data_IF_518412447563
#
_entry.id   IF_518412447563
#
_cell.length_a   1.000
_cell.length_b   1.000
_cell.length_c   1.000
_cell.angle_alpha   90.00
_cell.angle_beta   90.00
_cell.angle_gamma   90.00
#
_symmetry.space_group_name_H-M   'P 1'
#
loop_
_entity.id
_entity.type
_entity.pdbx_description
1 polymer ?
2 non-polymer ?
3 non-polymer ?
4 water ?
#
# COMPACT_ATOMS: atom_id res chain seq x y z
N UNK A 11 -12.60 -27.36 -9.89
CA UNK A 11 -12.87 -27.26 -8.43
C UNK A 11 -13.21 -28.65 -7.88
N UNK A 12 -14.46 -28.90 -7.47
CA UNK A 12 -14.84 -30.21 -6.91
C UNK A 12 -14.80 -31.33 -7.96
N UNK A 13 -14.97 -30.99 -9.24
CA UNK A 13 -15.11 -31.98 -10.31
C UNK A 13 -13.78 -32.56 -10.84
N UNK A 14 -12.67 -32.05 -10.34
CA UNK A 14 -11.35 -32.52 -10.76
C UNK A 14 -10.62 -33.16 -9.59
N UNK A 15 -10.44 -34.46 -9.67
CA UNK A 15 -9.76 -35.27 -8.65
C UNK A 15 -8.61 -35.96 -9.35
N UNK A 16 -8.01 -36.94 -8.66
CA UNK A 16 -6.92 -37.73 -9.26
C UNK A 16 -5.63 -36.99 -9.08
N UNK A 17 -4.51 -37.59 -9.49
CA UNK A 17 -3.21 -37.09 -9.06
C UNK A 17 -2.88 -35.66 -9.51
N UNK A 18 -3.34 -35.23 -10.70
CA UNK A 18 -2.91 -33.93 -11.19
C UNK A 18 -3.62 -32.83 -10.42
N UNK A 19 -4.72 -33.17 -9.76
CA UNK A 19 -5.40 -32.16 -8.90
C UNK A 19 -4.61 -31.75 -7.59
N UNK A 20 -3.50 -32.45 -7.28
CA UNK A 20 -2.58 -32.07 -6.19
C UNK A 20 -1.38 -31.31 -6.68
N UNK A 35 5.49 -19.00 -4.46
CA UNK A 35 4.66 -17.80 -4.45
C UNK A 35 5.47 -16.57 -4.85
N UNK A 36 4.96 -15.82 -5.84
CA UNK A 36 5.61 -14.58 -6.29
C UNK A 36 4.61 -13.57 -5.90
N UNK A 37 4.87 -12.90 -4.80
CA UNK A 37 3.83 -12.05 -4.22
C UNK A 37 3.44 -10.85 -5.08
N UNK A 38 4.33 -10.43 -5.97
CA UNK A 38 3.99 -9.31 -6.86
C UNK A 38 3.11 -9.71 -8.04
N UNK A 39 2.95 -11.02 -8.24
CA UNK A 39 2.07 -11.50 -9.31
C UNK A 39 0.80 -12.09 -8.75
N UNK A 40 0.18 -11.34 -7.84
CA UNK A 40 -1.06 -11.77 -7.14
C UNK A 40 -2.25 -11.97 -8.02
N UNK A 41 -2.30 -11.23 -9.13
CA UNK A 41 -3.49 -11.23 -9.99
C UNK A 41 -4.82 -10.85 -9.42
N UNK A 42 -4.84 -10.07 -8.35
CA UNK A 42 -6.02 -9.75 -7.60
C UNK A 42 -5.73 -8.58 -6.65
N UNK A 43 -6.77 -7.92 -6.27
CA UNK A 43 -6.70 -6.77 -5.35
C UNK A 43 -7.61 -6.94 -4.12
N UNK A 44 -7.40 -6.04 -3.17
CA UNK A 44 -8.30 -5.85 -2.09
C UNK A 44 -9.51 -5.08 -2.48
N UNK A 45 -10.69 -5.34 -1.87
CA UNK A 45 -11.95 -4.80 -2.40
C UNK A 45 -12.34 -3.38 -2.09
N UNK A 46 -11.49 -2.66 -1.37
CA UNK A 46 -11.76 -1.26 -1.06
C UNK A 46 -11.41 -0.26 -2.18
N UNK A 47 -10.86 -0.78 -3.26
CA UNK A 47 -10.62 -0.01 -4.49
C UNK A 47 -10.90 -0.78 -5.75
N UNK A 48 -10.68 -0.09 -6.89
CA UNK A 48 -10.85 -0.70 -8.21
C UNK A 48 -9.58 -0.44 -8.99
N UNK A 49 -9.18 -1.33 -9.88
CA UNK A 49 -7.92 -1.21 -10.56
C UNK A 49 -8.25 -1.31 -12.03
N UNK A 50 -7.74 -0.35 -12.80
CA UNK A 50 -7.83 -0.36 -14.26
C UNK A 50 -6.45 -0.44 -14.85
N UNK A 51 -6.34 -1.22 -15.96
CA UNK A 51 -5.13 -1.20 -16.74
C UNK A 51 -5.49 -0.75 -18.15
N UNK A 52 -4.70 0.19 -18.65
CA UNK A 52 -5.02 0.96 -19.88
C UNK A 52 -3.88 0.77 -20.81
N UNK A 53 -4.23 0.46 -22.11
CA UNK A 53 -3.27 0.46 -23.16
C UNK A 53 -3.20 1.89 -23.74
N UNK A 54 -1.99 2.36 -23.91
CA UNK A 54 -1.75 3.79 -24.16
C UNK A 54 -1.70 4.10 -25.65
N UNK A 55 -1.87 3.09 -26.50
CA UNK A 55 -2.01 3.38 -27.91
C UNK A 55 -3.41 3.82 -28.24
N UNK A 56 -4.40 3.27 -27.56
CA UNK A 56 -5.76 3.56 -27.76
C UNK A 56 -6.50 4.13 -26.56
N UNK A 57 -5.83 4.22 -25.42
CA UNK A 57 -6.47 4.68 -24.14
C UNK A 57 -7.71 3.95 -23.83
N UNK A 58 -7.65 2.61 -23.92
CA UNK A 58 -8.81 1.75 -23.61
C UNK A 58 -8.44 0.85 -22.43
N UNK A 59 -9.43 0.47 -21.65
CA UNK A 59 -9.18 -0.46 -20.49
C UNK A 59 -8.97 -1.88 -21.03
N UNK A 60 -7.81 -2.41 -20.77
CA UNK A 60 -7.50 -3.80 -21.22
C UNK A 60 -7.52 -4.82 -20.12
N UNK A 61 -7.39 -4.40 -18.85
CA UNK A 61 -7.69 -5.31 -17.71
C UNK A 61 -8.34 -4.50 -16.64
N UNK A 62 -9.24 -5.11 -15.86
CA UNK A 62 -9.79 -4.43 -14.72
C UNK A 62 -10.01 -5.42 -13.63
N UNK A 63 -9.88 -4.97 -12.40
CA UNK A 63 -10.45 -5.72 -11.27
C UNK A 63 -11.93 -6.04 -11.48
N UNK A 64 -12.32 -7.27 -11.12
CA UNK A 64 -13.66 -7.75 -11.39
C UNK A 64 -14.79 -6.99 -10.75
N UNK A 65 -14.45 -6.22 -9.71
CA UNK A 65 -15.39 -5.32 -9.09
C UNK A 65 -15.55 -3.91 -9.72
N UNK A 66 -14.76 -3.64 -10.74
CA UNK A 66 -14.63 -2.25 -11.17
C UNK A 66 -15.89 -1.55 -11.58
N UNK A 67 -16.68 -2.19 -12.45
CA UNK A 67 -17.92 -1.59 -12.87
C UNK A 67 -18.86 -1.34 -11.69
N UNK A 68 -18.97 -2.33 -10.79
CA UNK A 68 -19.70 -2.18 -9.53
C UNK A 68 -19.21 -0.95 -8.77
N UNK A 69 -17.91 -0.93 -8.46
CA UNK A 69 -17.28 0.05 -7.58
C UNK A 69 -17.39 1.50 -8.08
N UNK A 70 -17.29 1.64 -9.40
CA UNK A 70 -17.22 2.95 -10.05
C UNK A 70 -18.60 3.37 -10.60
N UNK A 71 -19.65 2.56 -10.39
CA UNK A 71 -20.98 2.87 -10.93
C UNK A 71 -21.00 3.10 -12.42
N UNK A 72 -20.35 2.17 -13.14
CA UNK A 72 -20.35 2.13 -14.58
C UNK A 72 -21.13 0.91 -15.07
N UNK A 73 -21.69 1.00 -16.27
CA UNK A 73 -22.30 -0.18 -16.85
C UNK A 73 -21.30 -1.17 -17.35
N UNK A 74 -20.20 -0.69 -17.89
CA UNK A 74 -19.17 -1.60 -18.30
C UNK A 74 -17.85 -0.88 -18.25
N UNK A 75 -16.77 -1.64 -18.28
CA UNK A 75 -15.45 -1.08 -18.12
C UNK A 75 -14.43 -1.70 -19.05
N UNK A 76 -14.43 -3.03 -19.10
CA UNK A 76 -13.40 -3.70 -19.87
C UNK A 76 -13.63 -3.38 -21.35
N UNK A 77 -12.56 -2.99 -22.02
CA UNK A 77 -12.56 -2.59 -23.42
C UNK A 77 -13.04 -1.19 -23.71
N UNK A 78 -13.46 -0.44 -22.67
CA UNK A 78 -14.00 0.90 -22.91
C UNK A 78 -12.89 1.91 -23.06
N UNK A 79 -12.99 2.85 -24.01
CA UNK A 79 -12.08 3.96 -24.04
C UNK A 79 -12.26 4.83 -22.82
N UNK A 80 -11.18 5.30 -22.23
CA UNK A 80 -11.28 6.25 -21.07
C UNK A 80 -12.14 7.43 -21.39
N UNK A 81 -12.08 7.89 -22.64
CA UNK A 81 -12.91 9.02 -23.06
C UNK A 81 -14.37 8.81 -22.91
N UNK A 82 -14.83 7.56 -22.99
CA UNK A 82 -16.22 7.22 -22.93
C UNK A 82 -16.69 6.85 -21.56
N UNK A 83 -15.80 6.83 -20.58
CA UNK A 83 -16.18 6.52 -19.22
C UNK A 83 -16.82 7.77 -18.59
N UNK A 84 -18.02 7.62 -18.08
CA UNK A 84 -18.70 8.70 -17.46
C UNK A 84 -17.83 9.33 -16.44
N UNK A 85 -17.77 10.65 -16.48
CA UNK A 85 -16.94 11.48 -15.61
C UNK A 85 -15.79 12.16 -16.30
N UNK A 86 -14.74 12.47 -15.56
CA UNK A 86 -13.64 13.26 -16.06
C UNK A 86 -12.29 12.63 -15.93
N UNK A 87 -12.22 11.29 -15.75
CA UNK A 87 -10.92 10.70 -15.56
C UNK A 87 -9.90 11.04 -16.63
N UNK A 88 -10.32 10.97 -17.91
CA UNK A 88 -9.36 11.22 -18.97
C UNK A 88 -8.80 12.66 -18.91
N UNK A 89 -9.67 13.66 -18.74
CA UNK A 89 -9.25 15.07 -18.68
C UNK A 89 -8.29 15.25 -17.48
N UNK A 90 -8.59 14.54 -16.40
CA UNK A 90 -7.74 14.66 -15.23
C UNK A 90 -6.38 13.99 -15.35
N UNK A 91 -6.24 12.89 -16.09
CA UNK A 91 -4.95 12.27 -16.23
C UNK A 91 -4.11 12.79 -17.39
N UNK A 92 -4.75 13.38 -18.43
CA UNK A 92 -3.96 13.81 -19.62
C UNK A 92 -2.71 14.56 -19.27
N UNK A 93 -2.77 15.52 -18.31
CA UNK A 93 -1.56 16.26 -18.07
C UNK A 93 -0.39 15.50 -17.55
N UNK A 94 -0.64 14.24 -17.13
CA UNK A 94 0.41 13.46 -16.53
C UNK A 94 0.89 12.34 -17.41
N UNK A 95 0.31 12.20 -18.59
CA UNK A 95 0.60 11.02 -19.49
C UNK A 95 1.85 11.08 -20.35
N UNK A 96 2.28 12.27 -20.72
CA UNK A 96 3.47 12.35 -21.52
C UNK A 96 4.62 11.83 -20.68
N UNK A 97 5.36 10.83 -21.22
CA UNK A 97 6.03 9.80 -20.41
C UNK A 97 7.42 10.18 -20.00
N UNK A 98 8.04 10.98 -20.87
CA UNK A 98 9.25 11.72 -20.55
C UNK A 98 9.09 12.54 -19.26
N UNK A 99 7.88 13.04 -18.99
CA UNK A 99 7.70 13.94 -17.84
C UNK A 99 8.05 13.28 -16.51
N UNK A 100 8.42 11.98 -16.52
CA UNK A 100 8.94 11.25 -15.35
C UNK A 100 8.35 11.71 -13.99
N UNK A 101 7.05 11.99 -14.04
CA UNK A 101 6.30 12.46 -12.91
C UNK A 101 5.56 11.29 -12.26
N UNK A 102 5.33 10.15 -12.97
CA UNK A 102 4.65 9.03 -12.36
C UNK A 102 5.60 8.30 -11.43
N UNK A 103 5.13 7.65 -10.34
CA UNK A 103 3.75 7.54 -9.99
C UNK A 103 3.19 8.88 -9.57
N UNK A 104 1.94 9.09 -9.84
CA UNK A 104 1.26 10.34 -9.44
C UNK A 104 -0.18 10.03 -9.12
N UNK A 105 -0.77 10.81 -8.25
CA UNK A 105 -2.17 10.70 -7.91
C UNK A 105 -3.01 11.87 -8.41
N UNK A 106 -4.17 11.60 -9.00
CA UNK A 106 -5.10 12.59 -9.50
C UNK A 106 -6.45 12.46 -8.76
N UNK A 107 -7.20 13.53 -8.64
CA UNK A 107 -8.55 13.48 -8.11
C UNK A 107 -9.50 13.63 -9.26
N UNK A 108 -10.52 12.80 -9.37
CA UNK A 108 -11.42 12.82 -10.54
C UNK A 108 -12.85 12.45 -10.09
N UNK A 109 -13.85 12.56 -10.96
CA UNK A 109 -15.13 12.06 -10.72
C UNK A 109 -15.43 11.06 -11.81
N UNK A 110 -15.99 9.95 -11.37
CA UNK A 110 -16.38 8.85 -12.26
C UNK A 110 -17.76 8.34 -11.91
N UNK A 111 -18.48 7.90 -12.95
CA UNK A 111 -19.62 7.06 -12.73
C UNK A 111 -20.94 7.79 -12.82
N UNK A 112 -21.99 6.98 -12.79
CA UNK A 112 -23.34 7.53 -12.65
C UNK A 112 -24.13 6.60 -11.71
N UNK A 113 -24.48 7.09 -10.51
CA UNK A 113 -24.21 8.47 -9.96
C UNK A 113 -22.73 8.74 -9.77
N UNK A 114 -22.36 9.99 -9.87
CA UNK A 114 -20.96 10.38 -9.87
C UNK A 114 -20.41 10.33 -8.46
N UNK A 115 -19.16 9.95 -8.33
CA UNK A 115 -18.41 9.94 -7.05
C UNK A 115 -17.03 10.46 -7.27
N UNK A 116 -16.46 11.16 -6.30
CA UNK A 116 -15.07 11.51 -6.36
C UNK A 116 -14.15 10.35 -5.94
N UNK A 117 -13.06 10.18 -6.71
CA UNK A 117 -12.03 9.22 -6.43
C UNK A 117 -10.69 9.86 -6.42
N UNK A 118 -9.73 9.21 -5.74
CA UNK A 118 -8.29 9.51 -5.93
C UNK A 118 -7.80 8.41 -6.82
N UNK A 119 -7.14 8.76 -7.93
CA UNK A 119 -6.60 7.76 -8.88
C UNK A 119 -5.10 7.76 -8.81
N UNK A 120 -4.50 6.64 -8.39
CA UNK A 120 -3.04 6.54 -8.26
C UNK A 120 -2.60 5.87 -9.56
N UNK A 121 -1.76 6.55 -10.30
CA UNK A 121 -1.25 6.00 -11.56
C UNK A 121 0.21 5.65 -11.51
N UNK A 122 0.60 4.50 -12.14
CA UNK A 122 1.99 4.18 -12.36
C UNK A 122 2.06 3.30 -13.54
N UNK A 123 3.27 3.15 -14.09
CA UNK A 123 3.53 2.15 -15.16
C UNK A 123 4.43 1.02 -14.71
N UNK A 124 3.94 -0.20 -14.74
CA UNK A 124 4.84 -1.37 -14.55
C UNK A 124 5.78 -1.47 -15.69
N UNK A 125 6.78 -2.32 -15.55
CA UNK A 125 7.76 -2.26 -16.61
C UNK A 125 7.16 -2.57 -17.98
N UNK A 126 6.22 -3.49 -18.00
CA UNK A 126 5.38 -3.75 -19.20
C UNK A 126 3.99 -3.98 -18.77
N UNK A 127 3.04 -3.96 -19.71
CA UNK A 127 1.65 -4.20 -19.39
C UNK A 127 0.69 -3.04 -19.38
N UNK A 128 1.19 -1.86 -19.65
CA UNK A 128 0.38 -0.69 -19.76
C UNK A 128 0.46 0.28 -18.57
N UNK A 129 -0.59 1.07 -18.46
CA UNK A 129 -0.77 2.13 -17.44
C UNK A 129 -1.78 1.64 -16.43
N UNK A 130 -1.34 1.52 -15.16
CA UNK A 130 -2.25 1.18 -14.09
C UNK A 130 -2.86 2.38 -13.40
N UNK A 131 -4.16 2.36 -13.18
CA UNK A 131 -4.88 3.37 -12.46
C UNK A 131 -5.63 2.69 -11.34
N UNK A 132 -5.27 3.00 -10.10
CA UNK A 132 -5.94 2.47 -8.92
C UNK A 132 -6.78 3.54 -8.28
N UNK A 133 -8.03 3.25 -8.07
CA UNK A 133 -9.06 4.23 -7.66
C UNK A 133 -9.60 3.86 -6.28
N UNK A 134 -9.51 4.82 -5.39
CA UNK A 134 -10.12 4.73 -4.06
C UNK A 134 -11.11 5.87 -3.93
N UNK A 135 -12.12 5.71 -3.08
CA UNK A 135 -13.07 6.83 -2.80
C UNK A 135 -12.36 8.00 -2.15
N UNK A 136 -12.63 9.22 -2.62
CA UNK A 136 -11.91 10.33 -2.14
C UNK A 136 -12.50 10.80 -0.84
N UNK A 137 -11.63 11.37 -0.01
CA UNK A 137 -12.05 11.96 1.28
C UNK A 137 -11.70 13.40 1.27
N UNK A 138 -11.96 14.09 2.36
CA UNK A 138 -11.57 15.48 2.39
C UNK A 138 -10.09 15.70 2.55
N UNK A 139 -9.69 16.96 2.33
CA UNK A 139 -8.36 17.43 2.61
C UNK A 139 -8.03 17.12 4.02
N UNK A 140 -6.83 16.66 4.25
CA UNK A 140 -6.45 16.39 5.61
C UNK A 140 -5.50 17.54 5.86
N UNK A 141 -5.65 18.11 7.03
CA UNK A 141 -4.92 19.29 7.35
C UNK A 141 -4.22 18.92 8.65
N UNK A 142 -3.00 18.43 8.45
CA UNK A 142 -2.10 17.98 9.51
C UNK A 142 -0.79 18.78 9.44
N UNK A 143 -0.74 19.86 8.67
CA UNK A 143 0.52 20.62 8.65
C UNK A 143 0.95 21.15 10.03
N UNK A 144 -0.01 21.52 10.91
CA UNK A 144 0.34 22.05 12.23
C UNK A 144 0.75 20.89 13.16
N UNK A 145 0.24 19.69 12.88
CA UNK A 145 0.78 18.46 13.55
C UNK A 145 2.18 18.08 13.01
N UNK A 146 2.39 18.33 11.74
CA UNK A 146 3.54 17.87 11.04
C UNK A 146 4.74 18.73 11.34
N UNK A 147 4.55 20.01 11.60
CA UNK A 147 5.73 20.82 11.90
C UNK A 147 6.49 20.33 13.09
N UNK A 148 5.82 20.10 14.23
CA UNK A 148 6.50 19.58 15.39
C UNK A 148 6.93 18.10 15.26
N UNK A 149 6.22 17.35 14.47
CA UNK A 149 6.68 15.96 14.23
C UNK A 149 8.03 16.00 13.56
N UNK A 150 8.15 16.89 12.58
CA UNK A 150 9.40 17.01 11.88
C UNK A 150 10.53 17.50 12.77
N UNK A 151 10.24 18.40 13.70
CA UNK A 151 11.22 18.88 14.65
C UNK A 151 11.69 17.81 15.61
N UNK A 152 10.76 16.95 16.03
CA UNK A 152 11.17 15.83 16.94
C UNK A 152 12.12 14.87 16.21
N UNK A 153 11.84 14.55 14.94
CA UNK A 153 12.67 13.65 14.11
C UNK A 153 14.02 14.28 13.93
N UNK A 154 14.06 15.55 13.49
CA UNK A 154 15.34 16.14 13.12
C UNK A 154 16.27 16.34 14.30
N UNK A 155 15.73 16.45 15.50
CA UNK A 155 16.56 16.65 16.70
C UNK A 155 16.69 15.42 17.60
N UNK A 156 16.22 14.25 17.16
CA UNK A 156 16.34 13.08 18.02
C UNK A 156 17.81 12.71 18.19
N UNK A 157 18.22 12.40 19.41
CA UNK A 157 19.64 12.23 19.72
C UNK A 157 20.21 10.83 19.70
N UNK A 158 19.31 9.84 19.59
CA UNK A 158 19.67 8.47 19.50
C UNK A 158 18.58 7.71 18.76
N UNK A 159 18.91 6.50 18.35
CA UNK A 159 17.93 5.65 17.62
C UNK A 159 16.82 5.30 18.56
N UNK A 160 17.10 5.09 19.83
CA UNK A 160 16.07 4.83 20.80
C UNK A 160 15.06 5.98 20.88
N UNK A 161 15.60 7.23 20.97
CA UNK A 161 14.67 8.36 21.01
C UNK A 161 13.95 8.50 19.73
N UNK A 162 14.66 8.36 18.63
CA UNK A 162 14.01 8.52 17.29
C UNK A 162 12.83 7.53 17.10
N UNK A 163 13.07 6.27 17.46
CA UNK A 163 12.04 5.25 17.16
C UNK A 163 10.91 5.31 18.14
N UNK A 164 11.19 5.76 19.36
CA UNK A 164 10.14 5.97 20.36
C UNK A 164 9.26 7.16 19.90
N UNK A 165 9.88 8.22 19.45
CA UNK A 165 9.08 9.33 18.93
C UNK A 165 8.33 8.93 17.66
N UNK A 166 8.90 8.07 16.84
CA UNK A 166 8.26 7.63 15.59
C UNK A 166 6.98 6.91 15.94
N UNK A 167 7.02 5.94 16.92
CA UNK A 167 5.77 5.21 17.13
C UNK A 167 4.67 6.08 17.67
N UNK A 168 5.07 7.01 18.55
CA UNK A 168 4.08 7.96 19.09
C UNK A 168 3.48 8.86 18.02
N UNK A 169 4.31 9.41 17.13
CA UNK A 169 3.91 10.29 16.04
C UNK A 169 2.97 9.56 15.12
N UNK A 170 3.32 8.32 14.77
CA UNK A 170 2.48 7.62 13.85
C UNK A 170 1.18 7.27 14.52
N UNK A 171 1.16 6.89 15.80
CA UNK A 171 -0.07 6.53 16.42
C UNK A 171 -1.00 7.79 16.43
N UNK A 172 -0.41 8.91 16.73
CA UNK A 172 -1.21 10.15 16.79
C UNK A 172 -1.81 10.47 15.44
N UNK A 173 -1.00 10.36 14.38
CA UNK A 173 -1.38 10.73 12.99
C UNK A 173 -2.37 9.74 12.40
N UNK A 174 -2.27 8.45 12.75
CA UNK A 174 -3.04 7.40 12.11
C UNK A 174 -4.09 6.75 12.92
N UNK A 175 -3.93 6.84 14.21
CA UNK A 175 -4.86 6.28 15.12
C UNK A 175 -5.00 4.80 15.27
N UNK A 176 -3.98 4.02 14.82
CA UNK A 176 -3.99 2.60 14.94
C UNK A 176 -3.75 2.15 16.42
N UNK A 177 -4.42 1.07 16.75
CA UNK A 177 -4.35 0.47 18.10
C UNK A 177 -2.93 0.14 18.56
N UNK A 178 -2.04 -0.20 17.65
CA UNK A 178 -0.65 -0.55 18.01
C UNK A 178 0.24 0.00 16.94
N UNK A 179 1.32 0.59 17.33
CA UNK A 179 2.34 0.99 16.38
C UNK A 179 3.71 0.58 16.82
N UNK A 180 4.42 -0.07 15.90
CA UNK A 180 5.80 -0.55 16.20
C UNK A 180 6.79 -0.08 15.19
N UNK A 181 8.03 -0.02 15.63
CA UNK A 181 9.19 -0.04 14.73
C UNK A 181 9.80 -1.42 14.77
N UNK A 182 9.76 -2.10 13.64
CA UNK A 182 10.23 -3.45 13.46
C UNK A 182 11.55 -3.30 12.71
N UNK A 183 12.64 -3.60 13.41
CA UNK A 183 13.95 -3.43 12.91
C UNK A 183 14.57 -4.73 12.46
N UNK A 184 15.33 -4.67 11.36
CA UNK A 184 16.00 -5.89 10.79
C UNK A 184 17.47 -5.84 11.18
N UNK A 185 18.00 -6.96 11.68
CA UNK A 185 19.48 -7.06 11.91
C UNK A 185 20.14 -7.53 10.59
N UNK A 186 21.44 -7.79 10.67
CA UNK A 186 22.23 -8.18 9.49
C UNK A 186 21.86 -9.54 8.86
N UNK A 187 21.34 -10.47 9.68
CA UNK A 187 20.87 -11.80 9.18
C UNK A 187 19.40 -11.77 8.83
N UNK A 188 18.79 -10.61 9.06
CA UNK A 188 17.43 -10.34 8.63
C UNK A 188 16.40 -10.57 9.72
N UNK A 189 16.83 -10.91 10.93
CA UNK A 189 15.90 -11.22 11.99
C UNK A 189 15.21 -9.90 12.40
N UNK A 190 13.97 -10.05 12.80
CA UNK A 190 13.12 -8.92 13.20
C UNK A 190 13.18 -8.70 14.69
N UNK A 191 13.18 -7.43 15.06
CA UNK A 191 13.09 -7.00 16.47
C UNK A 191 12.04 -5.90 16.62
N UNK A 192 11.12 -6.06 17.54
CA UNK A 192 10.23 -4.98 17.87
C UNK A 192 11.01 -3.95 18.72
N UNK A 193 11.59 -2.96 18.07
CA UNK A 193 12.54 -2.08 18.72
C UNK A 193 11.86 -0.95 19.53
N UNK A 194 10.72 -0.48 19.01
CA UNK A 194 9.81 0.47 19.72
C UNK A 194 8.38 0.09 19.59
N UNK A 195 7.56 0.54 20.53
CA UNK A 195 6.15 0.19 20.51
C UNK A 195 5.34 1.09 21.34
N UNK A 196 4.17 1.43 20.81
CA UNK A 196 3.18 2.03 21.63
C UNK A 196 1.82 1.42 21.34
N UNK A 197 0.93 1.31 22.32
CA UNK A 197 -0.33 0.70 22.06
C UNK A 197 -1.39 1.20 22.99
N UNK A 198 -2.64 1.03 22.57
CA UNK A 198 -3.75 1.39 23.46
C UNK A 198 -3.68 0.60 24.78
N UNK A 199 -4.12 1.23 25.89
CA UNK A 199 -4.12 0.48 27.12
C UNK A 199 -4.79 -0.84 27.01
N UNK A 200 -4.17 -1.83 27.63
CA UNK A 200 -4.78 -3.14 27.84
C UNK A 200 -4.51 -4.16 26.77
N UNK A 201 -3.90 -3.73 25.65
CA UNK A 201 -3.41 -4.71 24.69
C UNK A 201 -2.13 -5.38 25.15
N UNK A 202 -1.88 -6.52 24.53
CA UNK A 202 -0.59 -7.14 24.64
C UNK A 202 0.55 -6.31 24.04
N UNK A 203 1.71 -6.30 24.72
CA UNK A 203 2.91 -5.60 24.22
C UNK A 203 3.72 -6.64 23.49
N UNK A 204 4.23 -6.27 22.33
CA UNK A 204 5.24 -7.09 21.60
C UNK A 204 6.62 -6.48 21.70
N UNK A 205 6.78 -5.42 22.49
CA UNK A 205 8.02 -4.68 22.60
C UNK A 205 9.16 -5.66 22.91
N UNK A 206 10.24 -5.54 22.14
CA UNK A 206 11.46 -6.29 22.36
C UNK A 206 11.38 -7.73 21.92
N UNK A 207 10.25 -8.15 21.35
CA UNK A 207 10.16 -9.49 20.77
C UNK A 207 11.04 -9.63 19.57
N UNK A 208 11.64 -10.80 19.37
CA UNK A 208 12.44 -11.09 18.14
C UNK A 208 11.77 -12.21 17.37
N UNK A 209 11.85 -12.12 16.07
CA UNK A 209 11.16 -13.01 15.13
C UNK A 209 12.14 -13.42 14.06
N UNK A 210 11.97 -14.64 13.53
CA UNK A 210 12.94 -15.02 12.56
C UNK A 210 12.79 -14.19 11.29
N UNK A 211 13.87 -14.09 10.53
CA UNK A 211 13.89 -13.41 9.25
C UNK A 211 12.86 -13.95 8.29
N UNK A 212 12.57 -15.25 8.40
CA UNK A 212 11.63 -15.85 7.53
C UNK A 212 10.23 -15.21 7.68
N UNK A 213 9.97 -14.44 8.76
CA UNK A 213 8.62 -13.91 8.91
C UNK A 213 8.45 -12.78 7.86
N UNK A 214 9.55 -12.20 7.40
CA UNK A 214 9.48 -11.19 6.27
C UNK A 214 10.45 -11.67 5.18
N UNK A 215 9.94 -12.41 4.25
CA UNK A 215 10.83 -13.01 3.26
C UNK A 215 11.61 -12.04 2.43
N UNK A 216 12.80 -12.43 2.01
CA UNK A 216 13.59 -11.57 1.12
C UNK A 216 12.84 -10.92 -0.05
N UNK A 217 11.92 -11.61 -0.74
CA UNK A 217 11.26 -10.99 -1.89
C UNK A 217 10.20 -9.95 -1.47
N UNK A 218 9.66 -10.09 -0.27
CA UNK A 218 8.85 -9.04 0.32
C UNK A 218 9.70 -7.83 0.64
N UNK A 219 10.86 -8.04 1.26
CA UNK A 219 11.73 -6.91 1.60
C UNK A 219 12.13 -6.13 0.39
N UNK A 220 12.42 -6.81 -0.74
CA UNK A 220 12.77 -6.08 -1.96
C UNK A 220 11.62 -5.29 -2.46
N UNK A 221 10.43 -5.85 -2.41
CA UNK A 221 9.25 -5.21 -2.85
C UNK A 221 8.99 -3.92 -1.99
N UNK A 222 9.27 -4.03 -0.68
CA UNK A 222 9.03 -2.89 0.24
C UNK A 222 10.03 -1.78 0.08
N UNK A 223 11.12 -2.04 -0.61
CA UNK A 223 12.03 -0.97 -1.01
C UNK A 223 11.44 -0.12 -2.17
N UNK A 224 10.64 -0.74 -3.05
CA UNK A 224 9.90 -0.12 -4.16
C UNK A 224 8.63 0.56 -3.70
N UNK A 225 7.81 -0.17 -2.96
CA UNK A 225 6.53 0.19 -2.65
C UNK A 225 6.53 0.47 -1.14
N UNK A 226 6.56 1.74 -0.78
CA UNK A 226 6.95 2.08 0.57
C UNK A 226 5.84 2.09 1.58
N UNK A 227 4.58 2.04 1.15
CA UNK A 227 3.43 1.91 2.09
C UNK A 227 2.58 0.75 1.70
N UNK A 228 2.11 -0.05 2.67
CA UNK A 228 1.16 -1.06 2.43
C UNK A 228 0.01 -0.90 3.38
N UNK A 229 -1.18 -1.01 2.87
CA UNK A 229 -2.45 -0.94 3.67
C UNK A 229 -3.28 -2.16 3.47
N UNK A 230 -3.53 -2.92 4.56
CA UNK A 230 -4.42 -4.05 4.54
C UNK A 230 -5.62 -3.64 5.32
N UNK A 231 -6.76 -3.43 4.67
CA UNK A 231 -7.90 -2.87 5.28
C UNK A 231 -8.66 -3.80 6.19
N UNK A 232 -8.84 -5.03 5.68
CA UNK A 232 -9.53 -6.06 6.40
C UNK A 232 -8.86 -7.37 6.10
N UNK A 233 -8.18 -7.95 7.09
CA UNK A 233 -7.48 -9.23 6.94
C UNK A 233 -8.35 -10.33 6.33
N UNK A 234 -9.65 -10.32 6.59
CA UNK A 234 -10.58 -11.32 6.13
C UNK A 234 -11.11 -11.17 4.73
N UNK A 235 -10.65 -10.16 4.00
CA UNK A 235 -11.22 -9.91 2.66
C UNK A 235 -11.15 -11.08 1.70
N UNK A 236 -12.03 -11.07 0.70
CA UNK A 236 -11.96 -12.01 -0.41
C UNK A 236 -11.24 -11.31 -1.62
N UNK A 237 -10.15 -11.86 -2.10
CA UNK A 237 -9.48 -11.22 -3.23
C UNK A 237 -10.41 -10.99 -4.39
N UNK A 238 -10.20 -9.90 -5.15
CA UNK A 238 -10.94 -9.57 -6.34
C UNK A 238 -10.01 -9.74 -7.49
N UNK A 239 -10.27 -10.73 -8.36
CA UNK A 239 -9.36 -11.01 -9.40
C UNK A 239 -9.36 -9.92 -10.54
N UNK A 240 -8.21 -9.76 -11.16
CA UNK A 240 -8.15 -8.99 -12.41
C UNK A 240 -8.80 -9.86 -13.51
N UNK A 241 -9.48 -9.17 -14.44
CA UNK A 241 -10.08 -9.81 -15.64
C UNK A 241 -9.63 -9.05 -16.88
N UNK A 242 -9.00 -9.75 -17.85
CA UNK A 242 -8.45 -11.09 -17.73
C UNK A 242 -7.35 -11.05 -16.69
N UNK A 243 -6.93 -12.22 -16.25
CA UNK A 243 -5.84 -12.29 -15.35
C UNK A 243 -4.50 -11.96 -15.96
N UNK A 244 -4.16 -12.60 -17.09
CA UNK A 244 -2.96 -12.32 -17.77
C UNK A 244 -3.08 -10.98 -18.52
N UNK A 245 -1.99 -10.25 -18.59
CA UNK A 245 -1.90 -9.03 -19.39
C UNK A 245 -2.12 -9.38 -20.86
N UNK A 246 -3.10 -8.74 -21.52
CA UNK A 246 -3.13 -8.92 -22.98
C UNK A 246 -1.90 -8.41 -23.71
N UNK A 247 -1.11 -7.55 -23.11
CA UNK A 247 0.11 -7.01 -23.75
C UNK A 247 1.32 -7.89 -23.66
N UNK A 248 1.38 -8.76 -22.64
CA UNK A 248 2.62 -9.51 -22.38
C UNK A 248 2.42 -11.02 -22.40
N UNK A 249 1.20 -11.48 -22.20
CA UNK A 249 0.92 -12.85 -22.03
C UNK A 249 1.39 -13.43 -20.72
N UNK A 250 1.67 -12.59 -19.74
CA UNK A 250 2.22 -12.97 -18.41
C UNK A 250 1.30 -12.33 -17.35
N UNK A 251 1.42 -12.78 -16.10
CA UNK A 251 0.80 -12.04 -15.00
C UNK A 251 1.33 -10.60 -14.99
N UNK A 252 0.45 -9.75 -14.56
CA UNK A 252 0.70 -8.29 -14.38
C UNK A 252 1.65 -8.06 -13.22
N UNK A 253 2.70 -7.32 -13.43
CA UNK A 253 3.58 -6.92 -12.34
C UNK A 253 2.91 -5.95 -11.45
N UNK A 254 2.46 -6.41 -10.26
CA UNK A 254 1.68 -5.59 -9.36
C UNK A 254 2.53 -4.98 -8.23
N UNK A 255 3.83 -4.94 -8.40
CA UNK A 255 4.81 -4.45 -7.35
C UNK A 255 4.40 -3.08 -6.89
N UNK A 256 3.99 -2.23 -7.84
CA UNK A 256 3.59 -0.85 -7.52
C UNK A 256 2.16 -0.59 -7.14
N UNK A 257 1.34 -1.63 -6.98
CA UNK A 257 -0.05 -1.49 -6.80
C UNK A 257 -0.39 -1.40 -5.34
N UNK A 258 -0.94 -0.25 -4.92
CA UNK A 258 -1.42 -0.03 -3.60
C UNK A 258 -2.54 -1.01 -3.14
N UNK A 259 -3.35 -1.49 -4.09
CA UNK A 259 -4.45 -2.34 -3.80
C UNK A 259 -4.06 -3.83 -3.86
N UNK A 260 -2.83 -4.14 -4.14
CA UNK A 260 -2.42 -5.58 -4.35
C UNK A 260 -2.91 -6.45 -3.20
N UNK A 261 -3.50 -7.60 -3.54
CA UNK A 261 -3.86 -8.60 -2.52
C UNK A 261 -2.55 -9.22 -1.98
N UNK A 262 -2.50 -9.49 -0.65
CA UNK A 262 -1.33 -9.87 0.07
C UNK A 262 -1.29 -11.40 0.21
N UNK A 263 -0.10 -11.87 0.44
CA UNK A 263 0.12 -13.35 0.49
C UNK A 263 -0.77 -14.00 1.52
N UNK A 264 -1.46 -15.08 1.14
CA UNK A 264 -2.31 -15.74 2.09
C UNK A 264 -1.57 -16.27 3.37
N UNK A 265 -0.29 -16.69 3.28
CA UNK A 265 0.53 -17.08 4.47
C UNK A 265 0.46 -15.94 5.47
N UNK A 266 0.71 -14.72 4.94
CA UNK A 266 0.77 -13.56 5.80
C UNK A 266 -0.56 -13.28 6.41
N UNK A 267 -1.63 -13.37 5.63
CA UNK A 267 -2.96 -13.03 6.14
C UNK A 267 -3.34 -14.03 7.25
N UNK A 268 -2.99 -15.32 7.04
CA UNK A 268 -3.17 -16.34 8.14
C UNK A 268 -2.45 -16.01 9.43
N UNK A 269 -1.22 -15.52 9.32
CA UNK A 269 -0.47 -15.14 10.52
C UNK A 269 -1.14 -14.00 11.27
N UNK A 270 -1.59 -12.99 10.53
CA UNK A 270 -2.33 -11.93 11.15
C UNK A 270 -3.66 -12.40 11.81
N UNK A 271 -4.40 -13.26 11.13
CA UNK A 271 -5.63 -13.87 11.71
C UNK A 271 -5.32 -14.61 12.99
N UNK A 272 -4.28 -15.40 12.95
CA UNK A 272 -3.82 -16.11 14.15
C UNK A 272 -3.51 -15.16 15.29
N UNK A 273 -3.07 -13.93 15.01
CA UNK A 273 -2.80 -12.90 16.05
C UNK A 273 -4.04 -12.13 16.48
N UNK A 274 -5.13 -12.25 15.75
CA UNK A 274 -6.34 -11.49 16.01
C UNK A 274 -6.31 -10.06 15.49
N UNK A 275 -5.34 -9.76 14.62
CA UNK A 275 -5.27 -8.43 14.02
C UNK A 275 -6.24 -8.38 12.85
N UNK A 276 -6.88 -7.24 12.70
CA UNK A 276 -7.91 -7.08 11.72
C UNK A 276 -7.42 -6.28 10.51
N UNK A 277 -6.52 -5.33 10.75
CA UNK A 277 -6.08 -4.36 9.69
C UNK A 277 -4.65 -3.96 10.01
N UNK A 278 -3.86 -3.63 9.00
CA UNK A 278 -2.49 -3.17 9.16
C UNK A 278 -2.13 -2.02 8.24
N UNK A 279 -1.15 -1.24 8.66
CA UNK A 279 -0.48 -0.22 7.86
C UNK A 279 0.99 -0.44 8.09
N UNK A 280 1.81 -0.54 7.05
CA UNK A 280 3.18 -0.68 7.20
C UNK A 280 3.88 0.33 6.29
N UNK A 281 4.91 0.92 6.80
CA UNK A 281 5.66 1.94 6.11
C UNK A 281 7.12 1.58 6.14
N UNK A 282 7.78 1.56 4.99
CA UNK A 282 9.17 1.19 4.98
C UNK A 282 10.14 2.25 5.46
N UNK A 283 11.21 1.82 6.11
CA UNK A 283 12.33 2.66 6.44
C UNK A 283 13.55 2.22 5.65
N UNK A 284 13.90 3.04 4.67
CA UNK A 284 14.94 2.64 3.70
C UNK A 284 16.18 3.49 3.95
N UNK A 285 17.29 2.82 4.28
CA UNK A 285 18.51 3.47 4.71
C UNK A 285 19.62 2.89 3.84
N UNK A 286 20.27 3.77 3.08
CA UNK A 286 21.43 3.41 2.29
C UNK A 286 20.95 2.40 1.33
N UNK A 287 19.77 2.63 0.77
CA UNK A 287 19.17 1.71 -0.15
C UNK A 287 18.79 0.33 0.34
N UNK A 288 18.88 0.07 1.65
CA UNK A 288 18.45 -1.16 2.21
C UNK A 288 17.20 -0.97 3.10
N UNK A 289 16.39 -2.01 3.16
CA UNK A 289 15.29 -2.04 4.14
C UNK A 289 15.83 -2.16 5.55
N UNK A 290 15.89 -1.03 6.26
CA UNK A 290 16.34 -1.01 7.60
C UNK A 290 15.35 -1.57 8.63
N UNK A 291 14.08 -1.31 8.35
CA UNK A 291 13.02 -1.63 9.25
C UNK A 291 11.72 -1.23 8.65
N UNK A 292 10.69 -1.35 9.45
CA UNK A 292 9.33 -0.96 9.10
C UNK A 292 8.61 -0.31 10.26
N UNK A 293 7.76 0.66 9.95
CA UNK A 293 6.74 1.07 10.91
C UNK A 293 5.55 0.22 10.64
N UNK A 294 5.14 -0.56 11.67
CA UNK A 294 4.11 -1.54 11.51
C UNK A 294 2.96 -1.17 12.46
N UNK A 295 1.75 -1.08 11.93
CA UNK A 295 0.60 -0.62 12.73
C UNK A 295 -0.44 -1.69 12.63
N UNK A 296 -1.08 -2.02 13.77
CA UNK A 296 -2.13 -3.01 13.83
C UNK A 296 -3.39 -2.35 14.35
N UNK A 297 -4.49 -2.73 13.75
CA UNK A 297 -5.85 -2.42 14.33
C UNK A 297 -6.65 -3.62 14.56
N UNK A 298 -7.58 -3.48 15.54
CA UNK A 298 -8.46 -4.59 15.83
C UNK A 298 -9.87 -4.47 15.26
N UNK A 299 -10.06 -3.48 14.40
CA UNK A 299 -11.22 -3.46 13.49
C UNK A 299 -10.60 -3.05 12.11
N UNK A 300 -11.37 -3.29 11.05
CA UNK A 300 -10.90 -2.86 9.73
C UNK A 300 -10.56 -1.38 9.73
N UNK A 301 -9.58 -0.94 8.93
CA UNK A 301 -9.14 0.44 8.94
C UNK A 301 -8.52 0.81 7.58
N UNK A 302 -8.90 1.98 7.08
CA UNK A 302 -8.31 2.45 5.84
C UNK A 302 -7.76 3.82 6.06
N UNK A 303 -6.58 4.08 5.52
CA UNK A 303 -6.11 5.47 5.54
C UNK A 303 -5.99 5.90 4.08
N UNK A 304 -6.54 7.06 3.79
CA UNK A 304 -6.59 7.51 2.42
C UNK A 304 -5.30 8.13 1.93
N UNK A 305 -5.26 8.42 0.62
CA UNK A 305 -4.07 8.83 -0.03
C UNK A 305 -3.31 9.92 0.70
N UNK A 306 -3.99 10.98 1.12
CA UNK A 306 -3.26 12.16 1.61
C UNK A 306 -2.54 11.79 2.89
N UNK A 307 -3.23 11.02 3.72
CA UNK A 307 -2.56 10.49 4.97
C UNK A 307 -1.44 9.53 4.70
N UNK A 308 -1.55 8.65 3.68
CA UNK A 308 -0.45 7.77 3.29
C UNK A 308 0.70 8.56 2.83
N UNK A 309 0.44 9.67 2.09
CA UNK A 309 1.49 10.49 1.66
C UNK A 309 2.24 11.16 2.76
N UNK A 310 1.54 11.58 3.78
CA UNK A 310 2.19 12.15 4.95
C UNK A 310 3.06 11.06 5.66
N UNK A 311 2.51 9.88 5.74
CA UNK A 311 3.28 8.73 6.36
C UNK A 311 4.56 8.51 5.62
N UNK A 312 4.49 8.54 4.27
CA UNK A 312 5.69 8.36 3.45
C UNK A 312 6.70 9.45 3.70
N UNK A 313 6.22 10.69 3.80
CA UNK A 313 7.08 11.81 4.10
C UNK A 313 7.80 11.66 5.43
N UNK A 314 7.07 11.29 6.45
CA UNK A 314 7.64 11.08 7.78
C UNK A 314 8.69 9.98 7.65
N UNK A 315 8.37 8.90 6.96
CA UNK A 315 9.37 7.83 6.87
C UNK A 315 10.65 8.26 6.17
N UNK A 316 10.54 9.12 5.17
CA UNK A 316 11.78 9.65 4.54
C UNK A 316 12.60 10.46 5.51
N UNK A 317 11.95 11.32 6.27
CA UNK A 317 12.60 12.10 7.27
C UNK A 317 13.29 11.28 8.34
N UNK A 318 12.62 10.22 8.81
CA UNK A 318 13.17 9.30 9.81
C UNK A 318 14.42 8.60 9.25
N UNK A 319 14.36 8.17 8.03
CA UNK A 319 15.46 7.40 7.40
C UNK A 319 16.67 8.33 7.29
N UNK A 320 16.40 9.61 6.98
CA UNK A 320 17.48 10.66 6.93
C UNK A 320 18.13 10.76 8.30
N UNK A 321 17.36 10.81 9.37
CA UNK A 321 17.94 10.90 10.67
C UNK A 321 18.67 9.61 11.08
N UNK A 322 18.11 8.48 10.75
CA UNK A 322 18.80 7.20 11.03
C UNK A 322 20.18 7.22 10.36
N UNK A 323 20.24 7.66 9.12
CA UNK A 323 21.51 7.69 8.36
C UNK A 323 22.57 8.52 9.09
N UNK A 324 22.15 9.67 9.58
CA UNK A 324 23.07 10.53 10.35
C UNK A 324 23.48 9.93 11.69
N UNK A 325 22.54 9.31 12.39
CA UNK A 325 22.80 8.70 13.67
C UNK A 325 23.77 7.51 13.62
N UNK A 326 23.70 6.79 12.54
CA UNK A 326 24.55 5.58 12.32
C UNK A 326 25.94 5.97 11.92
N UNK A 327 26.11 7.20 11.45
CA UNK A 327 27.36 7.95 11.59
C UNK A 327 27.43 8.98 10.51
#
# INVERSE_FOLDING_TARGET
MGSHHHHHHGRSMVAGHASGSPAFGTASHSNSEHEEIHLAGSIQPHGALLVVSEHDHRVIQASANAAEFLNLGSVLGVPLAEIDGDLLIKILPHLDPTAEGMPVAVRCRIGNPSTEYCGLMHRPPEGGLIIELERAGPSIDLSGTLAPALERIRTAGSLRALCDDTVLLFQQCTGYDRVMVYRFDEQGHGLVFSECHVPGLESYFGNRYPSSTVPQMARQLYVRQRVRVLVDVTYQPVPLEPRLSPLTGRDLDMSGCFLRSMSPCHLQYLKDMGVRATLAVSLVVGGKLWGLVVCHHYLPRFIRFELRAICKRLAERIATRITALES
#
